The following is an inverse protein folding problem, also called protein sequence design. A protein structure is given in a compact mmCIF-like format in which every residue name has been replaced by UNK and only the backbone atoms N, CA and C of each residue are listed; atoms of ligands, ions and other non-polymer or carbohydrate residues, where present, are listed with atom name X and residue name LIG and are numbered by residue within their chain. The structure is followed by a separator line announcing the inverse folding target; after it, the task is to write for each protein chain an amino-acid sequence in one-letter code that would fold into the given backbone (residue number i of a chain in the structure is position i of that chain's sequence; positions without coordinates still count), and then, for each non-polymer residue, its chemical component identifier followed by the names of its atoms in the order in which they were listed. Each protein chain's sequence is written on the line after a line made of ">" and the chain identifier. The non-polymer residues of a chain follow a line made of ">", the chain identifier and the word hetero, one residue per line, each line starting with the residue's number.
data_IF_990298636856
#
_entry.id   IF_990298636856
#
_cell.length_a   1.000
_cell.length_b   1.000
_cell.length_c   1.000
_cell.angle_alpha   90.00
_cell.angle_beta   90.00
_cell.angle_gamma   90.00
#
_symmetry.space_group_name_H-M   'P 1'
#
loop_
_entity.id
_entity.type
_entity.pdbx_description
1 polymer ?
#
# COMPACT_ATOMS: atom_id res chain seq x y z
N UNK A 1 24.92 50.44 30.41
CA UNK A 1 23.40 49.77 30.44
C UNK A 1 22.87 50.18 29.12
N UNK A 2 22.65 49.52 28.27
CA UNK A 2 21.42 49.45 27.23
C UNK A 2 20.55 48.49 27.03
N UNK A 3 19.46 48.77 27.06
CA UNK A 3 18.97 47.80 27.01
C UNK A 3 18.58 47.33 25.29
N UNK A 4 18.71 46.27 24.52
CA UNK A 4 18.14 45.54 23.18
C UNK A 4 16.93 45.44 23.03
N UNK A 5 15.89 46.15 22.46
CA UNK A 5 14.29 45.36 22.51
C UNK A 5 14.41 44.95 21.08
N UNK A 6 14.51 43.98 20.88
CA UNK A 6 14.37 43.14 19.36
C UNK A 6 13.02 42.45 19.63
N UNK A 7 12.10 43.55 19.00
CA UNK A 7 10.64 42.87 18.92
C UNK A 7 10.71 41.06 17.68
N UNK A 8 9.95 40.39 18.33
CA UNK A 8 9.45 39.16 17.09
C UNK A 8 8.78 39.40 15.75
N UNK A 9 9.47 38.84 15.20
CA UNK A 9 8.57 38.67 13.61
C UNK A 9 7.47 37.82 13.32
N UNK A 10 6.19 38.48 13.18
CA UNK A 10 5.27 37.66 13.35
C UNK A 10 5.00 36.45 11.98
N UNK A 11 5.33 36.64 11.34
CA UNK A 11 5.51 35.87 9.99
C UNK A 11 6.26 34.08 9.58
N UNK A 12 6.48 33.70 10.96
CA UNK A 12 7.00 32.15 10.78
C UNK A 12 6.17 31.16 11.21
N UNK A 13 4.41 30.78 11.28
CA UNK A 13 4.19 29.51 11.69
C UNK A 13 3.96 29.22 10.72
N UNK A 14 4.87 28.13 9.79
CA UNK A 14 4.27 26.93 9.29
C UNK A 14 3.99 26.07 10.53
N UNK A 15 2.62 26.18 10.46
CA UNK A 15 2.27 24.94 11.28
C UNK A 15 2.70 23.35 10.29
N UNK A 16 3.26 23.10 10.84
CA UNK A 16 3.80 21.71 11.13
C UNK A 16 1.96 21.38 12.18
N UNK A 17 1.59 20.77 11.50
CA UNK A 17 0.08 20.40 12.24
C UNK A 17 0.95 18.74 12.63
N UNK A 18 1.14 19.50 14.14
CA UNK A 18 1.11 18.56 14.83
C UNK A 18 0.67 17.93 15.31
N UNK A 19 0.25 16.60 15.35
CA UNK A 19 -0.89 15.72 16.05
C UNK A 19 -0.88 15.99 17.20
N UNK A 20 -2.14 16.28 18.04
CA UNK A 20 -2.30 16.82 19.28
C UNK A 20 -1.66 15.42 19.80
N UNK A 21 -0.08 15.71 20.54
CA UNK A 21 -0.32 14.67 21.75
C UNK A 21 -0.90 14.84 22.67
N UNK A 22 -1.74 14.08 22.17
CA UNK A 22 -3.30 13.63 22.85
C UNK A 22 -2.70 12.51 24.13
N UNK A 23 -2.33 13.18 24.87
CA UNK A 23 -1.28 12.95 26.62
C UNK A 23 -1.70 11.17 26.23
N UNK A 24 -0.51 11.10 26.53
CA UNK A 24 -0.15 9.75 27.63
C UNK A 24 -1.31 8.52 28.11
N UNK A 25 -1.53 7.76 27.69
CA UNK A 25 -1.60 6.35 28.46
C UNK A 25 -3.36 6.34 28.80
N UNK A 26 -4.16 6.41 28.29
CA UNK A 26 -5.69 6.15 28.86
C UNK A 26 -6.51 5.24 28.00
N UNK A 27 -6.05 4.35 27.44
CA UNK A 27 -6.67 3.45 26.68
C UNK A 27 -6.48 2.22 25.90
N UNK A 28 -6.09 1.47 27.02
CA UNK A 28 -6.18 -0.30 27.52
C UNK A 28 -8.03 -0.33 27.53
N UNK A 29 -8.33 -1.40 27.28
CA UNK A 29 -9.76 -1.48 27.52
C UNK A 29 -10.21 -1.53 28.77
N UNK A 30 -10.97 -0.50 29.08
CA UNK A 30 -11.80 -0.14 30.50
C UNK A 30 -12.09 -1.57 31.15
N UNK A 31 -11.66 -2.10 32.45
CA UNK A 31 -12.63 -3.00 33.39
C UNK A 31 -12.91 -1.71 34.41
N UNK A 32 -13.73 -0.64 35.03
CA UNK A 32 -13.67 0.22 35.77
C UNK A 32 -12.73 1.55 35.31
N UNK A 33 -13.51 2.34 35.39
CA UNK A 33 -12.71 3.62 36.05
C UNK A 33 -11.80 3.49 37.10
N UNK A 34 -10.65 4.00 37.75
CA UNK A 34 -10.16 3.79 39.06
C UNK A 34 -10.84 3.99 40.24
N UNK A 35 -12.08 4.27 39.80
CA UNK A 35 -13.47 4.70 40.81
C UNK A 35 -14.34 3.70 41.16
N UNK A 36 -13.84 2.53 39.76
CA UNK A 36 -15.21 1.65 39.79
C UNK A 36 -16.34 1.58 39.18
N UNK A 37 -16.99 2.66 38.17
CA UNK A 37 -17.58 3.30 37.72
C UNK A 37 -17.83 3.03 36.52
N UNK A 38 -19.29 2.69 35.85
CA UNK A 38 -19.62 1.92 34.56
C UNK A 38 -19.27 3.39 33.51
N UNK A 39 -18.59 3.18 32.42
CA UNK A 39 -18.14 4.30 31.60
C UNK A 39 -19.07 4.58 30.22
N UNK A 40 -19.63 5.79 30.50
CA UNK A 40 -20.35 6.51 29.72
C UNK A 40 -19.68 6.12 28.56
N UNK A 41 -19.95 5.68 27.32
CA UNK A 41 -19.90 5.07 26.42
C UNK A 41 -19.77 7.39 25.56
N UNK A 42 -18.40 7.23 24.68
CA UNK A 42 -18.38 8.35 24.61
C UNK A 42 -18.87 8.42 22.79
N UNK A 43 -19.63 9.60 23.21
CA UNK A 43 -20.66 9.96 22.15
C UNK A 43 -20.38 9.81 20.68
N UNK A 44 -19.14 9.17 19.90
CA UNK A 44 -18.76 9.37 18.94
C UNK A 44 -18.05 7.62 19.16
N UNK A 45 -17.88 6.81 19.91
CA UNK A 45 -17.85 5.50 20.01
C UNK A 45 -17.91 4.73 19.05
N UNK A 46 -18.46 4.70 18.16
CA UNK A 46 -18.95 4.13 16.99
C UNK A 46 -18.60 4.74 15.23
N UNK A 47 -17.78 5.98 15.85
CA UNK A 47 -17.09 6.80 14.60
C UNK A 47 -15.65 6.63 14.36
N UNK A 48 -14.78 5.72 15.07
CA UNK A 48 -13.84 5.52 15.36
C UNK A 48 -13.79 4.02 15.34
N UNK A 49 -13.28 3.63 13.94
CA UNK A 49 -12.85 2.46 13.22
C UNK A 49 -11.29 2.03 14.35
N UNK A 50 -11.59 0.95 15.19
CA UNK A 50 -10.13 0.39 15.44
C UNK A 50 -10.24 0.80 17.01
N UNK A 51 -11.03 1.95 17.64
CA UNK A 51 -10.34 2.61 18.77
C UNK A 51 -10.97 1.18 20.05
N UNK A 52 -11.22 0.59 19.63
CA UNK A 52 -11.51 -0.60 21.45
C UNK A 52 -10.37 -1.77 21.81
N UNK A 53 -9.41 -1.35 20.28
CA UNK A 53 -7.87 -2.49 20.14
C UNK A 53 -6.98 -2.06 20.69
N UNK A 54 -5.89 -3.13 20.94
CA UNK A 54 -4.80 -2.73 21.37
C UNK A 54 -4.21 -1.82 20.39
N UNK A 55 -3.07 -0.52 21.24
CA UNK A 55 -2.22 0.43 20.81
C UNK A 55 -1.43 -0.20 19.75
N UNK A 56 -0.41 0.40 19.21
CA UNK A 56 0.11 -0.01 18.14
C UNK A 56 1.84 0.01 18.58
N UNK A 57 2.03 0.48 19.83
CA UNK A 57 3.15 0.61 20.40
C UNK A 57 4.03 0.07 21.62
N UNK A 58 3.59 -1.74 21.29
CA UNK A 58 4.65 -2.41 21.31
C UNK A 58 5.86 -2.86 22.07
N UNK A 59 6.77 -3.18 22.33
CA UNK A 59 8.33 -3.64 21.89
C UNK A 59 7.91 -4.80 22.10
N UNK A 60 8.49 -5.84 21.45
CA UNK A 60 8.33 -7.24 20.79
C UNK A 60 9.55 -7.74 21.74
N UNK A 61 10.01 -8.96 22.26
CA UNK A 61 10.87 -9.53 22.96
C UNK A 61 11.82 -10.00 21.78
N UNK A 62 13.50 -10.20 21.82
CA UNK A 62 14.43 -10.99 21.34
C UNK A 62 14.45 -11.71 21.00
N UNK A 63 13.70 -12.64 20.66
CA UNK A 63 13.08 -14.17 20.15
C UNK A 63 12.87 -14.34 19.13
N UNK A 64 13.07 -15.29 18.09
CA UNK A 64 12.66 -15.68 17.05
C UNK A 64 11.06 -15.79 17.13
N UNK A 65 10.53 -14.56 16.56
CA UNK A 65 9.20 -14.50 16.08
C UNK A 65 8.66 -14.12 15.02
N UNK A 66 7.69 -14.86 14.07
CA UNK A 66 7.12 -14.92 12.86
C UNK A 66 5.38 -14.30 13.23
N UNK A 67 5.13 -13.50 12.70
CA UNK A 67 3.68 -13.08 12.55
C UNK A 67 3.46 -13.33 10.70
N UNK A 68 2.74 -13.40 10.46
CA UNK A 68 2.14 -13.24 9.10
C UNK A 68 1.38 -12.23 9.30
N UNK A 69 0.75 -11.40 7.99
CA UNK A 69 0.37 -10.44 8.12
C UNK A 69 -1.06 -10.56 8.92
N UNK A 70 -1.75 -11.98 8.26
CA UNK A 70 -3.05 -11.80 8.59
C UNK A 70 -3.50 -11.81 10.19
N UNK A 71 -2.36 -12.65 11.18
CA UNK A 71 -2.46 -12.16 12.49
C UNK A 71 -2.16 -10.70 13.11
N UNK A 72 -1.18 -10.19 12.03
CA UNK A 72 -0.93 -8.37 12.44
C UNK A 72 -2.43 -7.78 11.80
N UNK A 73 -3.03 -8.23 11.07
CA UNK A 73 -4.41 -7.50 11.03
C UNK A 73 -5.22 -7.59 11.72
N UNK A 74 -5.58 -9.02 12.57
CA UNK A 74 -6.48 -9.47 12.68
C UNK A 74 -6.09 -9.35 14.75
N UNK A 75 -5.41 -9.59 15.22
CA UNK A 75 -5.24 -10.02 16.06
C UNK A 75 -4.19 -8.72 17.11
N UNK A 76 -3.85 -7.59 15.77
CA UNK A 76 -2.88 -6.22 16.11
C UNK A 76 -3.71 -5.40 15.33
N UNK A 77 -4.77 -5.09 14.95
CA UNK A 77 -5.35 -4.20 14.16
C UNK A 77 -4.76 -2.75 13.97
N UNK A 78 -4.44 -2.37 15.11
CA UNK A 78 -4.03 -1.43 14.54
C UNK A 78 -2.47 -0.81 14.46
N UNK A 79 -1.71 -1.97 14.02
CA UNK A 79 -0.25 -2.05 13.85
C UNK A 79 -0.14 -1.75 12.79
N UNK A 80 -0.77 -1.58 11.59
CA UNK A 80 -0.41 -1.29 10.65
C UNK A 80 -0.32 0.42 10.13
N UNK A 81 -0.77 1.08 11.37
CA UNK A 81 -0.46 2.57 11.39
C UNK A 81 1.72 2.72 11.85
N UNK A 82 2.14 1.76 12.19
CA UNK A 82 3.09 2.01 12.60
C UNK A 82 4.13 1.95 11.00
N UNK A 83 5.24 1.99 11.04
CA UNK A 83 5.64 2.37 9.67
C UNK A 83 6.87 1.37 8.93
N UNK A 84 7.28 1.54 9.81
CA UNK A 84 7.73 -0.56 9.72
C UNK A 84 6.56 -1.34 9.11
N UNK A 85 5.89 -1.65 9.45
CA UNK A 85 4.84 -2.91 9.33
C UNK A 85 3.62 -2.13 7.62
N UNK A 86 3.51 -0.88 7.93
CA UNK A 86 3.26 -0.50 6.84
C UNK A 86 4.14 -0.50 5.54
N UNK A 87 5.54 -0.27 5.19
CA UNK A 87 6.28 -0.54 4.78
C UNK A 87 5.82 -1.94 4.39
N UNK A 88 6.15 -2.92 5.11
CA UNK A 88 5.82 -4.35 4.46
C UNK A 88 4.70 -4.77 4.22
N UNK A 89 3.64 -4.11 4.63
CA UNK A 89 2.39 -4.59 3.74
C UNK A 89 2.59 -4.26 2.32
N UNK A 90 3.06 -2.82 2.15
CA UNK A 90 2.91 -1.99 0.58
C UNK A 90 4.03 -3.07 -0.19
N UNK A 91 5.01 -3.27 0.39
CA UNK A 91 5.85 -3.79 -0.27
C UNK A 91 5.87 -5.06 -0.74
N UNK A 92 5.26 -5.57 -0.09
CA UNK A 92 4.59 -7.34 -0.55
C UNK A 92 2.84 -6.91 -1.00
N UNK A 93 2.74 -5.76 -1.73
CA UNK A 93 1.49 -5.97 -2.16
C UNK A 93 0.18 -5.63 -1.66
N UNK A 94 0.37 -5.62 -0.35
CA UNK A 94 -1.36 -5.71 0.44
C UNK A 94 -2.02 -4.15 -0.41
N UNK A 95 -3.23 -4.33 0.02
CA UNK A 95 -3.96 -3.29 -0.47
C UNK A 95 -5.02 -3.12 0.63
N UNK A 96 -5.20 -1.63 0.62
CA UNK A 96 -6.95 -1.37 1.73
C UNK A 96 -8.19 -2.48 1.34
N UNK A 97 -8.23 -2.90 0.38
CA UNK A 97 -8.91 -3.55 0.15
C UNK A 97 -8.86 -5.33 -0.04
N UNK A 98 -7.65 -5.47 -0.09
CA UNK A 98 -6.93 -7.15 0.70
C UNK A 98 -6.98 -7.30 2.05
N UNK A 99 -6.07 -6.11 3.05
CA UNK A 99 -6.62 -5.63 4.48
C UNK A 99 -8.39 -5.71 4.71
N UNK A 100 -9.00 -5.14 4.14
CA UNK A 100 -10.17 -4.82 4.39
C UNK A 100 -10.90 -6.03 4.16
N UNK A 101 -10.84 -7.27 3.00
CA UNK A 101 -10.95 -8.65 2.75
C UNK A 101 -10.79 -9.48 4.14
N UNK A 102 -9.32 -9.44 4.56
CA UNK A 102 -8.95 -10.46 5.48
C UNK A 102 -9.38 -9.91 7.01
N UNK A 103 -9.80 -8.10 7.26
CA UNK A 103 -10.50 -7.94 8.30
C UNK A 103 -11.80 -8.21 8.65
N UNK A 104 -12.72 -8.21 7.56
CA UNK A 104 -14.36 -8.74 7.77
C UNK A 104 -14.43 -10.24 7.58
N UNK A 105 -13.34 -10.97 6.92
CA UNK A 105 -13.41 -12.65 6.86
C UNK A 105 -13.02 -13.19 8.29
N UNK A 106 -12.55 -12.23 9.26
CA UNK A 106 -11.88 -12.56 10.43
C UNK A 106 -12.17 -11.88 11.31
N UNK A 107 -13.14 -10.63 11.76
CA UNK A 107 -13.37 -10.47 12.54
C UNK A 107 -14.37 -9.51 12.70
N UNK A 108 -15.38 -9.22 13.42
CA UNK A 108 -16.91 -8.81 13.84
C UNK A 108 -17.11 -7.38 13.55
N UNK A 109 -17.16 -7.30 12.39
CA UNK A 109 -17.08 -5.17 12.00
C UNK A 109 -18.65 -4.52 12.31
N UNK A 110 -19.67 -5.32 12.63
CA UNK A 110 -20.91 -5.12 13.02
C UNK A 110 -20.97 -3.36 11.62
N UNK A 111 -20.88 -3.19 10.75
CA UNK A 111 -21.10 -2.37 9.71
C UNK A 111 -23.14 -2.21 9.47
N UNK A 112 -23.30 -1.34 9.79
CA UNK A 112 -24.71 -1.24 9.66
C UNK A 112 -25.32 -0.96 7.71
N UNK A 113 -24.20 -0.12 7.44
CA UNK A 113 -24.28 -0.25 5.72
C UNK A 113 -23.26 -0.47 4.99
N UNK A 114 -23.43 -0.21 3.70
CA UNK A 114 -22.28 -0.25 2.65
C UNK A 114 -21.19 1.03 2.82
N UNK A 115 -22.08 1.95 3.20
CA UNK A 115 -21.39 3.37 3.62
C UNK A 115 -20.20 3.37 4.61
N UNK A 116 -20.61 2.81 6.13
CA UNK A 116 -19.98 2.61 7.07
C UNK A 116 -18.30 1.61 6.46
N UNK A 117 -18.79 0.86 5.87
CA UNK A 117 -17.71 -0.18 5.04
C UNK A 117 -16.81 1.01 3.87
N UNK A 118 -17.68 1.22 3.39
CA UNK A 118 -16.68 1.91 2.34
C UNK A 118 -15.78 3.13 2.90
N UNK A 119 -16.38 3.97 4.20
CA UNK A 119 -15.75 4.45 4.87
C UNK A 119 -14.62 3.85 5.97
N UNK A 120 -14.63 2.67 6.25
CA UNK A 120 -13.82 2.00 7.07
C UNK A 120 -12.73 1.75 5.81
N UNK A 121 -12.60 1.13 4.53
CA UNK A 121 -11.68 0.76 3.58
C UNK A 121 -11.10 2.03 3.45
N UNK A 122 -11.83 3.51 3.18
CA UNK A 122 -10.89 4.33 3.05
C UNK A 122 -10.07 4.70 4.20
N UNK A 123 -10.58 4.65 5.31
CA UNK A 123 -9.76 4.77 6.31
C UNK A 123 -8.61 4.09 6.03
N UNK A 124 -7.98 3.00 6.13
CA UNK A 124 -7.47 2.21 5.98
C UNK A 124 -6.32 2.73 5.02
N UNK A 125 -7.12 2.89 3.52
CA UNK A 125 -6.08 3.15 2.18
C UNK A 125 -5.76 5.08 3.39
N UNK A 126 -6.09 5.59 3.64
CA UNK A 126 -5.57 6.84 4.60
C UNK A 126 -4.61 7.02 5.47
N UNK A 127 -4.69 6.03 6.51
CA UNK A 127 -3.40 5.72 6.96
C UNK A 127 -2.38 5.20 6.40
N UNK A 128 -2.23 4.25 5.73
CA UNK A 128 -1.61 3.74 4.15
C UNK A 128 -0.31 4.72 3.92
N UNK A 129 -1.26 6.01 2.94
CA UNK A 129 -0.75 7.11 2.64
C UNK A 129 -0.21 8.25 3.33
N UNK A 130 -0.63 8.59 4.81
CA UNK A 130 -0.04 9.27 5.81
C UNK A 130 0.79 8.73 6.31
N UNK A 131 1.60 7.57 6.95
CA UNK A 131 2.19 6.72 6.88
C UNK A 131 3.54 6.83 6.47
N UNK A 132 2.97 6.27 4.92
CA UNK A 132 4.15 6.27 3.60
C UNK A 132 5.08 7.78 3.58
N UNK A 133 4.07 8.83 3.26
CA UNK A 133 4.23 10.38 2.63
C UNK A 133 4.81 10.65 4.39
N UNK A 134 4.98 9.86 5.63
CA UNK A 134 5.41 11.09 6.72
C UNK A 134 7.27 10.44 6.53
N UNK A 135 7.75 9.65 5.57
CA UNK A 135 9.19 9.48 5.64
C UNK A 135 9.42 10.28 4.71
N UNK A 136 10.54 11.31 5.39
CA UNK A 136 11.39 12.87 5.01
C UNK A 136 11.82 12.30 3.34
N UNK A 137 12.14 11.20 2.65
CA UNK A 137 12.63 11.38 1.08
C UNK A 137 11.00 11.08 0.08
N UNK A 138 10.00 10.86 0.52
CA UNK A 138 8.84 10.79 -0.07
C UNK A 138 7.37 11.42 0.04
N UNK A 139 7.89 12.97 -0.08
CA UNK A 139 6.80 13.67 -0.27
C UNK A 139 6.14 13.60 -1.43
N UNK A 140 6.38 13.49 -2.56
CA UNK A 140 5.81 13.00 -3.71
C UNK A 140 5.09 11.43 -3.65
N UNK A 141 5.31 10.45 -2.67
CA UNK A 141 4.70 9.02 -2.48
C UNK A 141 3.22 9.04 -3.16
N UNK A 142 2.84 8.26 -3.54
CA UNK A 142 1.99 7.69 -4.71
C UNK A 142 2.05 5.85 -4.71
N UNK A 143 0.89 5.43 -4.16
CA UNK A 143 0.53 3.80 -4.22
C UNK A 143 1.62 3.40 -5.56
N UNK A 144 1.32 3.98 -6.72
CA UNK A 144 1.43 3.67 -7.97
C UNK A 144 2.87 4.53 -8.36
N UNK A 145 3.43 4.78 -7.45
CA UNK A 145 5.18 5.29 -7.49
C UNK A 145 5.60 4.50 -6.78
N UNK A 146 5.05 3.89 -5.23
CA UNK A 146 5.61 2.91 -4.36
C UNK A 146 6.77 1.77 -4.96
N UNK A 147 8.18 2.32 -4.85
CA UNK A 147 8.92 1.17 -4.93
C UNK A 147 9.35 0.51 -3.23
N UNK A 148 9.83 -0.65 -3.29
CA UNK A 148 10.08 -2.20 -2.37
C UNK A 148 11.51 -1.37 -2.29
N UNK A 149 11.91 -0.73 -1.14
CA UNK A 149 13.59 -0.70 -1.14
C UNK A 149 14.60 -1.43 -1.57
N UNK A 150 15.65 -1.14 -1.95
CA UNK A 150 16.79 -1.70 -1.95
C UNK A 150 16.82 -2.90 -1.34
N UNK A 151 16.98 -4.30 -1.65
CA UNK A 151 17.53 -5.19 -0.42
C UNK A 151 16.32 -5.89 0.14
N UNK A 152 14.99 -5.19 -0.23
CA UNK A 152 13.67 -5.75 0.65
C UNK A 152 13.94 -7.32 0.39
N UNK A 153 13.53 -8.05 1.51
CA UNK A 153 13.22 -9.53 1.42
C UNK A 153 11.76 -9.45 1.37
N UNK A 154 10.66 -10.09 0.55
CA UNK A 154 9.18 -10.11 0.43
C UNK A 154 9.10 -11.58 1.37
N UNK A 155 10.52 -12.59 2.11
CA UNK A 155 9.68 -13.71 2.45
C UNK A 155 10.19 -13.97 3.63
N UNK A 156 10.47 -12.34 4.88
CA UNK A 156 10.92 -12.19 5.60
C UNK A 156 10.08 -11.79 6.61
N UNK A 157 8.83 -12.60 7.40
CA UNK A 157 7.96 -12.19 7.82
C UNK A 157 8.33 -12.33 9.44
N UNK A 158 9.57 -12.36 9.97
CA UNK A 158 9.90 -12.18 11.35
C UNK A 158 10.21 -10.81 12.04
N UNK A 159 9.42 -10.81 13.57
CA UNK A 159 9.02 -9.93 14.07
C UNK A 159 9.93 -9.85 15.24
N UNK A 160 10.95 -10.78 15.32
CA UNK A 160 11.72 -10.72 16.73
C UNK A 160 12.55 -8.98 17.15
N UNK A 161 12.31 -8.33 18.49
CA UNK A 161 13.03 -7.47 18.43
C UNK A 161 12.05 -6.02 17.83
N UNK A 162 11.32 -6.28 17.07
CA UNK A 162 10.29 -5.30 16.51
C UNK A 162 10.35 -4.08 18.06
N UNK A 163 10.73 -2.69 17.17
CA UNK A 163 10.38 -1.62 17.91
C UNK A 163 9.64 -0.60 17.26
N UNK A 164 8.37 -0.39 17.61
CA UNK A 164 7.57 0.58 17.30
C UNK A 164 8.42 2.09 16.93
N UNK A 165 8.04 2.78 16.38
CA UNK A 165 8.53 4.41 15.94
C UNK A 165 8.51 5.40 16.99
N UNK A 166 7.33 5.48 17.56
CA UNK A 166 6.55 5.78 18.89
C UNK A 166 7.92 5.54 20.19
N UNK A 167 8.47 4.40 20.35
CA UNK A 167 9.68 3.83 21.22
C UNK A 167 10.57 5.28 20.95
N UNK A 168 10.65 5.70 19.92
CA UNK A 168 11.97 6.52 20.04
C UNK A 168 11.81 8.03 20.50
N UNK A 169 10.49 8.40 20.55
CA UNK A 169 9.88 10.02 21.44
C UNK A 169 10.30 9.84 22.52
N UNK A 170 11.24 10.72 23.26
CA UNK A 170 11.22 10.85 24.83
C UNK A 170 10.14 11.12 25.57
N UNK A 171 9.07 10.88 24.84
CA UNK A 171 8.52 10.55 26.19
C UNK A 171 7.74 9.42 26.09
N UNK A 172 8.20 8.65 25.17
CA UNK A 172 7.11 7.69 24.99
C UNK A 172 7.22 6.43 26.71
N UNK A 173 6.04 5.51 26.74
CA UNK A 173 6.13 4.96 28.15
C UNK A 173 5.71 3.62 27.15
N UNK A 174 6.30 2.17 27.48
CA UNK A 174 5.61 1.12 27.38
C UNK A 174 4.55 0.87 27.81
N UNK A 175 3.58 0.11 26.19
CA UNK A 175 2.15 0.28 27.02
C UNK A 175 2.62 -0.61 28.45
N UNK A 176 1.51 -1.14 29.41
CA UNK A 176 1.41 -2.40 29.81
C UNK A 176 0.91 -3.62 28.92
N UNK A 177 2.10 -4.78 29.58
CA UNK A 177 0.89 -5.68 29.15
C UNK A 177 0.32 -6.15 29.19
N UNK A 178 -1.09 -7.12 28.42
CA UNK A 178 -2.34 -7.01 28.52
C UNK A 178 -2.25 -9.04 27.84
N UNK A 179 -3.63 -9.35 28.86
CA UNK A 179 -3.80 -11.02 28.75
C UNK A 179 -3.96 -11.10 27.05
N UNK A 180 -3.36 -11.75 26.92
CA UNK A 180 -3.18 -12.88 25.40
C UNK A 180 -4.52 -13.00 25.03
N UNK A 181 -5.80 -13.62 25.96
CA UNK A 181 -7.29 -13.73 25.37
C UNK A 181 -7.89 -12.17 25.32
N UNK A 182 -7.15 -11.17 25.72
CA UNK A 182 -7.84 -9.57 25.28
C UNK A 182 -7.47 -9.47 23.52
N UNK A 183 -6.75 -10.27 23.03
CA UNK A 183 -6.58 -10.16 21.79
C UNK A 183 -7.63 -10.48 20.77
N UNK A 184 -8.40 -11.35 21.67
CA UNK A 184 -9.57 -12.03 20.65
C UNK A 184 -10.63 -11.44 21.00
N UNK A 185 -10.70 -10.32 21.29
CA UNK A 185 -12.37 -8.91 21.25
C UNK A 185 -12.26 -8.46 20.28
N UNK A 186 -13.85 -9.20 19.98
CA UNK A 186 -14.09 -8.87 18.57
C UNK A 186 -13.33 -9.90 17.18
N UNK A 187 -12.40 -10.84 17.28
CA UNK A 187 -12.42 -11.83 16.49
C UNK A 187 -13.13 -12.93 16.57
N UNK A 188 -14.04 -12.82 14.85
CA UNK A 188 -14.99 -14.02 14.99
C UNK A 188 -14.27 -15.35 14.40
N UNK A 189 -13.27 -15.47 13.75
CA UNK A 189 -12.52 -16.72 13.59
C UNK A 189 -10.95 -16.67 13.34
N UNK A 190 -10.13 -17.52 14.37
CA UNK A 190 -8.51 -17.16 14.31
C UNK A 190 -7.97 -17.26 12.79
N UNK A 191 -6.95 -16.66 12.99
CA UNK A 191 -6.27 -17.46 11.37
C UNK A 191 -5.54 -19.03 11.69
N UNK A 192 -6.14 -19.64 10.21
CA UNK A 192 -5.22 -20.96 10.39
C UNK A 192 -4.57 -21.25 9.32
N UNK A 193 -4.03 -22.61 9.17
CA UNK A 193 -2.98 -22.53 8.41
C UNK A 193 -2.08 -22.05 7.69
N UNK A 194 -1.87 -21.60 6.55
CA UNK A 194 -0.94 -20.84 6.04
C UNK A 194 -0.77 -19.40 6.61
N UNK A 195 -2.05 -18.97 7.03
CA UNK A 195 -2.32 -17.54 7.42
C UNK A 195 -2.39 -17.33 9.09
N UNK A 196 -1.91 -18.58 9.42
CA UNK A 196 -1.47 -18.79 11.47
C UNK A 196 0.24 -18.24 11.20
N UNK A 197 0.37 -18.04 12.43
CA UNK A 197 2.31 -17.93 12.49
C UNK A 197 2.41 -17.90 14.03
N UNK A 198 3.47 -17.61 14.70
CA UNK A 198 3.37 -17.87 16.02
C UNK A 198 2.52 -16.87 17.06
N UNK A 199 2.04 -15.96 16.83
CA UNK A 199 0.87 -15.39 17.45
C UNK A 199 0.15 -15.92 17.59
N UNK A 200 -0.85 -16.31 16.69
CA UNK A 200 -1.62 -17.51 16.53
C UNK A 200 -1.65 -18.41 17.49
N UNK A 201 -0.55 -19.58 17.38
CA UNK A 201 -0.17 -20.63 18.80
C UNK A 201 -0.15 -19.99 19.44
N UNK A 202 0.11 -19.05 20.30
CA UNK A 202 0.17 -18.19 21.61
C UNK A 202 -0.84 -17.82 22.34
N UNK A 203 -1.66 -17.63 21.60
CA UNK A 203 -3.06 -17.11 21.61
C UNK A 203 -3.75 -18.70 21.71
N UNK A 204 -3.85 -19.14 20.84
CA UNK A 204 -4.50 -20.84 21.10
C UNK A 204 -4.32 -20.97 22.23
N UNK A 205 -2.81 -21.43 22.87
CA UNK A 205 -2.71 -21.68 23.89
C UNK A 205 -2.92 -21.31 25.34
N UNK A 206 -2.91 -19.92 25.27
CA UNK A 206 -3.50 -19.15 26.34
C UNK A 206 -5.11 -19.35 26.35
N UNK A 207 -5.97 -19.49 25.29
CA UNK A 207 -6.87 -19.86 25.76
C UNK A 207 -7.77 -21.39 25.96
N UNK A 208 -6.71 -22.41 26.19
CA UNK A 208 -6.82 -22.90 26.70
C UNK A 208 -6.35 -23.32 28.09
N UNK A 209 -6.11 -21.92 28.57
CA UNK A 209 -5.95 -22.68 30.11
C UNK A 209 -6.40 -21.57 31.02
N UNK A 210 -6.00 -21.67 32.35
CA UNK A 210 -6.88 -20.70 33.20
C UNK A 210 -5.53 -19.75 33.79
N UNK A 211 -4.40 -20.23 33.21
CA UNK A 211 -3.37 -19.20 34.07
C UNK A 211 -3.78 -17.92 32.53
N UNK A 212 -3.83 -16.73 32.91
CA UNK A 212 -3.06 -15.15 32.59
C UNK A 212 -1.52 -14.90 31.72
N UNK A 213 -1.49 -15.41 30.51
CA UNK A 213 -0.38 -15.08 30.07
C UNK A 213 -0.98 -13.65 29.29
N UNK A 214 0.71 -13.35 29.43
CA UNK A 214 0.44 -11.49 29.01
C UNK A 214 1.46 -11.48 27.51
N UNK A 215 0.51 -10.39 26.21
CA UNK A 215 0.97 -9.96 25.32
C UNK A 215 1.94 -8.17 25.77
N UNK A 216 2.99 -8.83 25.31
CA UNK A 216 4.16 -9.27 24.84
C UNK A 216 4.83 -10.03 25.35
N UNK A 217 5.13 -9.87 26.87
CA UNK A 217 5.91 -10.64 27.93
C UNK A 217 6.04 -11.70 27.60
N UNK A 218 5.40 -13.24 27.64
CA UNK A 218 5.19 -14.44 27.77
C UNK A 218 5.49 -15.33 26.74
N UNK A 219 5.16 -14.40 25.32
CA UNK A 219 5.40 -14.76 24.01
C UNK A 219 6.71 -16.21 23.95
N UNK A 220 7.43 -15.64 25.01
CA UNK A 220 8.92 -16.28 24.76
C UNK A 220 8.66 -17.91 25.07
N UNK A 221 8.16 -17.72 26.40
CA UNK A 221 7.48 -19.05 27.29
C UNK A 221 7.31 -19.84 27.00
N UNK A 222 5.83 -19.59 26.27
CA UNK A 222 4.65 -19.93 25.71
C UNK A 222 5.35 -21.10 24.21
N UNK A 223 5.79 -20.07 23.26
CA UNK A 223 6.80 -20.57 22.37
C UNK A 223 7.87 -22.23 22.65
N UNK A 224 8.50 -21.47 23.50
CA UNK A 224 9.48 -22.51 24.59
C UNK A 224 8.65 -23.95 24.76
N UNK A 225 7.55 -23.65 24.86
CA UNK A 225 6.36 -24.88 25.50
C UNK A 225 6.07 -25.34 24.62
N UNK A 226 5.53 -24.87 23.74
CA UNK A 226 4.54 -25.26 22.42
C UNK A 226 5.40 -25.87 21.57
N UNK A 227 6.46 -25.00 20.87
CA UNK A 227 7.35 -25.21 20.01
C UNK A 227 6.83 -23.94 18.93
N UNK A 228 7.87 -23.40 17.61
CA UNK A 228 7.12 -22.43 16.67
C UNK A 228 7.18 -23.01 15.79
N UNK A 229 6.15 -22.14 14.87
CA UNK A 229 5.45 -22.42 13.65
C UNK A 229 6.76 -22.86 12.63
N UNK A 230 6.68 -23.68 11.76
CA UNK A 230 7.30 -23.76 10.55
C UNK A 230 6.87 -23.40 9.59
N UNK A 231 7.64 -22.07 9.54
CA UNK A 231 7.45 -20.85 8.44
C UNK A 231 7.56 -21.40 6.86
N UNK A 232 6.86 -21.98 6.02
CA UNK A 232 6.93 -22.27 4.52
C UNK A 232 6.82 -20.99 3.70
N UNK A 233 7.58 -20.93 2.53
CA UNK A 233 6.88 -19.99 1.70
C UNK A 233 5.07 -19.19 1.78
N UNK A 234 4.54 -20.12 1.61
CA UNK A 234 3.16 -20.04 1.65
C UNK A 234 2.39 -19.55 3.06
N UNK A 235 3.45 -19.13 4.32
CA UNK A 235 2.91 -18.24 4.99
C UNK A 235 3.19 -16.86 4.85
N UNK A 236 4.48 -16.60 4.06
CA UNK A 236 4.93 -15.24 3.78
C UNK A 236 4.03 -14.36 2.88
N UNK A 237 4.01 -13.04 3.12
CA UNK A 237 3.00 -11.99 3.07
C UNK A 237 1.94 -12.09 1.45
N UNK A 238 3.54 -12.23 0.80
CA UNK A 238 2.56 -11.86 -1.01
C UNK A 238 2.03 -13.50 -1.29
N UNK A 239 2.15 -14.48 -0.90
CA UNK A 239 1.16 -16.03 -1.63
C UNK A 239 0.21 -15.93 -0.84
N UNK A 240 -0.15 -14.68 0.56
CA UNK A 240 -1.20 -14.39 1.53
C UNK A 240 -2.10 -14.23 0.49
N UNK A 241 -1.62 -12.41 0.63
CA UNK A 241 -2.13 -11.42 -0.43
C UNK A 241 -2.25 -11.99 -1.93
N UNK A 242 -2.21 -12.89 -2.56
CA UNK A 242 -2.23 -13.52 -3.92
C UNK A 242 -3.77 -14.12 -3.92
N UNK A 243 -3.76 -15.39 -2.59
CA UNK A 243 -4.83 -15.82 -2.28
C UNK A 243 -5.93 -15.29 -2.00
N UNK A 244 -6.29 -14.72 -1.06
CA UNK A 244 -7.00 -13.07 -0.97
C UNK A 244 -7.88 -12.61 -2.37
N UNK A 245 -6.36 -11.86 -3.13
CA UNK A 245 -7.13 -11.42 -4.61
C UNK A 245 -7.36 -12.04 -5.53
N UNK A 246 -7.42 -13.84 -5.52
CA UNK A 246 -8.15 -14.82 -6.11
C UNK A 246 -9.45 -14.59 -5.65
N UNK A 247 -9.49 -14.80 -4.16
CA UNK A 247 -10.94 -15.18 -3.87
C UNK A 247 -11.79 -14.02 -4.02
N UNK A 248 -11.39 -12.44 -4.29
CA UNK A 248 -12.18 -11.60 -4.20
C UNK A 248 -12.39 -11.33 -6.06
N UNK A 249 -11.32 -12.05 -6.42
CA UNK A 249 -11.88 -12.46 -7.92
C UNK A 249 -12.77 -13.18 -8.33
N UNK A 250 -12.41 -14.11 -8.06
CA UNK A 250 -13.96 -15.50 -8.27
C UNK A 250 -15.16 -15.12 -6.86
N UNK A 251 -15.59 -14.34 -6.46
CA UNK A 251 -16.65 -13.76 -6.20
C UNK A 251 -17.10 -12.63 -6.75
N UNK A 252 -16.24 -12.25 -7.33
CA UNK A 252 -16.49 -10.79 -8.36
C UNK A 252 -16.92 -11.75 -9.17
N UNK A 253 -16.22 -12.38 -9.96
CA UNK A 253 -17.17 -13.22 -11.13
C UNK A 253 -18.13 -14.45 -10.91
N UNK A 254 -18.62 -14.44 -9.88
CA UNK A 254 -19.68 -15.52 -9.34
C UNK A 254 -20.94 -14.76 -9.17
N UNK A 255 -20.65 -13.12 -8.73
CA UNK A 255 -22.10 -11.99 -9.38
C UNK A 255 -21.86 -11.86 -10.38
N UNK A 256 -21.06 -11.65 -11.13
CA UNK A 256 -21.13 -11.38 -12.75
C UNK A 256 -21.58 -12.19 -13.70
N UNK A 257 -21.45 -13.85 -13.05
CA UNK A 257 -22.00 -14.78 -14.19
C UNK A 257 -23.78 -14.20 -14.16
N UNK A 258 -23.93 -13.97 -15.60
CA UNK A 258 -24.91 -13.39 -16.23
C UNK A 258 -26.21 -14.21 -15.54
N UNK A 259 -27.55 -14.16 -14.38
CA UNK A 259 -28.76 -14.90 -13.93
C UNK A 259 -28.82 -15.85 -15.22
N UNK A 260 -28.73 -17.66 -14.47
CA UNK A 260 -29.07 -18.64 -15.62
C UNK A 260 -29.79 -17.83 -16.87
N UNK A 261 -29.42 -17.77 -17.65
CA UNK A 261 -29.73 -17.60 -18.90
C UNK A 261 -30.54 -18.87 -19.57
N UNK A 262 -31.54 -19.15 -18.81
CA UNK A 262 -32.07 -20.51 -18.90
C UNK A 262 -33.71 -19.78 -18.90
N UNK A 263 -33.61 -18.46 -18.71
CA UNK A 263 -34.98 -17.42 -18.84
C UNK A 263 -34.48 -16.24 -19.65
N UNK A 264 -33.35 -16.31 -20.44
CA UNK A 264 -33.42 -15.75 -21.71
C UNK A 264 -34.37 -15.22 -22.14
N UNK A 265 -34.73 -13.78 -22.67
CA UNK A 265 -35.79 -13.00 -23.61
C UNK A 265 -35.78 -13.97 -24.68
N UNK A 266 -36.80 -14.38 -25.41
CA UNK A 266 -36.68 -15.50 -26.92
C UNK A 266 -35.57 -14.45 -27.95
N UNK A 267 -35.15 -15.07 -28.49
CA UNK A 267 -34.45 -14.79 -29.88
C UNK A 267 -35.30 -13.68 -30.22
N UNK A 268 -36.77 -13.68 -30.45
CA UNK A 268 -37.96 -12.29 -30.86
C UNK A 268 -37.54 -11.01 -30.09
N UNK A 269 -37.70 -11.51 -28.90
CA UNK A 269 -37.12 -10.33 -27.62
C UNK A 269 -35.54 -9.74 -27.98
N UNK A 270 -34.81 -10.53 -28.09
CA UNK A 270 -33.44 -10.06 -28.58
C UNK A 270 -33.42 -9.52 -29.20
N UNK A 271 -34.28 -9.37 -30.73
CA UNK A 271 -33.82 -8.60 -31.82
C UNK A 271 -34.47 -7.91 -31.62
N UNK A 272 -36.03 -7.73 -30.84
CA UNK A 272 -36.84 -6.28 -30.96
C UNK A 272 -35.95 -5.15 -30.12
N UNK A 273 -35.14 -5.67 -29.17
CA UNK A 273 -34.43 -5.13 -28.24
C UNK A 273 -33.11 -4.39 -29.32
N UNK A 274 -32.66 -4.86 -29.70
CA UNK A 274 -31.45 -4.72 -30.63
C UNK A 274 -32.12 -3.47 -32.09
N UNK A 275 -33.38 -3.98 -32.77
CA UNK A 275 -34.09 -2.92 -33.75
C UNK A 275 -33.92 -1.61 -32.63
N UNK A 276 -34.97 -1.54 -31.73
CA UNK A 276 -34.70 -0.49 -30.95
C UNK A 276 -33.90 0.63 -30.16
N UNK A 277 -32.68 -0.43 -29.99
CA UNK A 277 -31.52 0.14 -29.82
C UNK A 277 -30.89 1.17 -30.98
N UNK A 278 -31.27 0.34 -31.83
CA UNK A 278 -30.56 1.03 -33.17
C UNK A 278 -31.20 2.03 -33.62
N UNK A 279 -33.07 2.37 -33.91
CA UNK A 279 -33.50 3.23 -33.85
C UNK A 279 -33.43 4.40 -32.91
N UNK A 280 -33.42 4.14 -31.72
CA UNK A 280 -32.90 5.18 -30.62
C UNK A 280 -31.32 5.54 -31.36
N UNK A 281 -30.16 5.09 -31.15
CA UNK A 281 -29.15 5.51 -32.08
C UNK A 281 -29.27 6.47 -33.09
N UNK A 282 -29.95 6.06 -33.85
CA UNK A 282 -30.43 7.05 -35.11
C UNK A 282 -30.80 8.39 -35.13
N UNK A 283 -31.79 8.42 -34.37
CA UNK A 283 -32.59 9.28 -33.83
C UNK A 283 -32.02 10.29 -32.80
N UNK A 284 -30.66 9.91 -32.04
CA UNK A 284 -30.44 10.47 -31.51
C UNK A 284 -29.12 11.00 -32.38
N UNK A 285 -28.29 10.52 -33.38
CA UNK A 285 -27.46 11.31 -34.46
C UNK A 285 -28.39 11.69 -35.17
N UNK A 286 -29.60 12.10 -36.04
CA UNK A 286 -30.34 12.72 -36.42
C UNK A 286 -30.54 14.46 -35.65
N UNK A 287 -30.82 14.22 -34.48
CA UNK A 287 -30.91 15.20 -33.34
C UNK A 287 -29.56 16.08 -33.62
N UNK A 288 -28.36 15.19 -33.25
CA UNK A 288 -27.11 16.00 -33.15
C UNK A 288 -27.14 16.80 -34.75
N UNK A 289 -27.39 16.20 -35.26
CA UNK A 289 -26.95 16.79 -36.59
C UNK A 289 -27.62 18.21 -37.04
N UNK A 290 -28.77 17.81 -36.51
CA UNK A 290 -30.08 19.07 -36.57
C UNK A 290 -29.45 20.04 -35.57
N UNK A 291 -29.42 19.80 -34.35
CA UNK A 291 -28.35 20.54 -33.61
C UNK A 291 -27.11 21.44 -33.60
N UNK A 292 -26.31 20.71 -34.47
CA UNK A 292 -24.95 21.46 -34.98
C UNK A 292 -25.43 22.50 -36.09
N UNK A 293 -26.20 21.98 -37.38
CA UNK A 293 -26.30 22.72 -38.37
C UNK A 293 -27.54 24.12 -37.56
N UNK A 294 -28.29 24.07 -36.80
CA UNK A 294 -29.25 25.32 -36.30
C UNK A 294 -27.79 26.02 -35.75
N UNK A 295 -26.54 25.33 -34.91
CA UNK A 295 -25.44 26.06 -34.25
C UNK A 295 -24.92 27.01 -35.50
N UNK A 296 -24.69 26.24 -36.46
CA UNK A 296 -23.80 27.07 -38.18
C UNK A 296 -24.97 28.22 -37.89
N UNK A 297 -26.01 27.78 -38.20
CA UNK A 297 -26.71 28.86 -38.71
C UNK A 297 -26.84 30.01 -37.78
N UNK A 298 -26.76 29.76 -36.47
CA UNK A 298 -27.65 30.54 -35.12
C UNK A 298 -26.02 31.47 -35.30
N UNK A 299 -24.48 31.30 -35.35
CA UNK A 299 -23.34 31.64 -35.76
C UNK A 299 -23.39 32.44 -36.67
N UNK A 300 -23.16 32.31 -38.02
CA UNK A 300 -23.88 32.95 -39.52
C UNK A 300 -24.62 34.10 -39.18
N UNK A 301 -25.23 34.05 -38.34
CA UNK A 301 -26.82 35.42 -38.13
C UNK A 301 -26.23 36.00 -37.01
N UNK A 302 -25.05 35.86 -36.21
CA UNK A 302 -24.58 37.06 -35.27
C UNK A 302 -23.60 37.96 -36.03
N UNK A 303 -23.94 39.32 -35.81
CA UNK A 303 -22.83 40.11 -36.51
C UNK A 303 -21.66 39.89 -35.53
N UNK A 304 -20.22 39.99 -36.25
CA UNK A 304 -19.14 39.91 -35.64
C UNK A 304 -19.13 40.93 -34.78
N UNK A 305 -18.54 40.39 -33.48
CA UNK A 305 -18.39 41.60 -32.08
C UNK A 305 -17.30 42.39 -32.35
N UNK A 306 -18.17 43.61 -32.40
CA UNK A 306 -17.43 44.72 -32.39
C UNK A 306 -16.40 44.95 -31.43
N UNK A 307 -15.47 45.11 -30.88
CA UNK A 307 -14.63 45.34 -29.63
C UNK A 307 -14.51 46.25 -29.66
N UNK A 308 -14.82 47.31 -29.17
CA UNK A 308 -14.58 48.82 -28.77
C UNK A 308 -13.03 48.79 -27.96
N UNK A 309 -11.93 49.20 -28.39
CA UNK A 309 -11.07 49.57 -27.63
C UNK A 309 -11.30 51.29 -27.50
N UNK A 310 -11.42 51.69 -26.41
CA UNK A 310 -11.18 53.19 -26.21
C UNK A 310 -9.80 53.22 -25.88
N UNK A 311 -9.16 54.16 -27.01
CA UNK A 311 -7.76 54.67 -26.80
C UNK A 311 -8.17 56.27 -25.98
N UNK A 312 -7.22 57.10 -25.18
CA UNK A 312 -7.01 57.86 -24.21
C UNK A 312 -7.60 58.93 -24.81
N UNK A 313 -7.63 59.17 -26.08
CA UNK A 313 -8.20 60.59 -26.54
C UNK A 313 -9.29 60.92 -27.39
N UNK A 314 -10.47 60.06 -26.66
CA UNK A 314 -11.91 60.48 -27.03
C UNK A 314 -11.84 59.98 -28.64
N UNK A 315 -11.62 59.89 -29.55
CA UNK A 315 -11.52 59.40 -30.88
C UNK A 315 -12.02 57.82 -30.91
N UNK A 316 -13.11 57.25 -31.46
CA UNK A 316 -12.94 55.85 -31.77
C UNK A 316 -12.59 55.98 -33.58
N UNK A 317 -12.07 54.36 -33.52
CA UNK A 317 -11.38 54.21 -34.95
C UNK A 317 -11.38 52.41 -34.70
N UNK A 318 -12.19 52.42 -35.83
CA UNK A 318 -12.75 50.84 -35.59
C UNK A 318 -11.07 50.10 -36.82
N UNK A 319 -10.99 48.98 -35.98
CA UNK A 319 -9.71 48.39 -36.70
C UNK A 319 -10.04 46.75 -37.30
N UNK A 320 -10.15 46.11 -37.80
CA UNK A 320 -10.25 44.62 -38.34
C UNK A 320 -9.15 43.80 -37.52
N UNK A 321 -9.61 42.85 -37.09
CA UNK A 321 -8.41 41.70 -36.37
C UNK A 321 -7.86 40.42 -37.33
N UNK A 322 -6.80 40.36 -37.39
CA UNK A 322 -6.23 38.84 -38.01
C UNK A 322 -6.00 38.26 -36.76
N UNK A 323 -6.33 36.80 -36.87
CA UNK A 323 -5.92 35.73 -36.17
C UNK A 323 -4.86 35.23 -35.93
N UNK A 324 -4.57 35.12 -34.62
CA UNK A 324 -2.94 34.77 -34.50
C UNK A 324 -3.21 33.52 -33.20
N UNK A 325 -2.81 32.36 -33.89
CA UNK A 325 -2.39 30.80 -33.68
C UNK A 325 -1.91 30.61 -32.44
N UNK A 326 -2.37 29.94 -31.37
CA UNK A 326 -1.85 30.41 -29.97
C UNK A 326 -0.90 28.54 -29.90
N UNK A 327 0.38 29.31 -29.49
CA UNK A 327 1.36 28.07 -28.90
C UNK A 327 2.10 27.89 -28.22
N UNK A 328 1.54 27.38 -27.54
CA UNK A 328 1.79 27.05 -25.86
C UNK A 328 1.73 25.83 -25.75
N UNK A 329 3.31 24.97 -25.99
CA UNK A 329 3.41 23.37 -25.60
C UNK A 329 5.20 22.95 -25.47
N UNK A 330 5.99 24.32 -25.17
CA UNK A 330 7.24 23.84 -25.29
C UNK A 330 8.02 24.23 -24.35
N UNK A 331 7.52 24.12 -22.90
CA UNK A 331 8.05 25.09 -21.69
C UNK A 331 7.76 23.75 -20.79
N UNK A 332 7.32 22.91 -20.75
CA UNK A 332 6.79 21.45 -19.76
C UNK A 332 8.74 20.53 -20.14
N UNK A 333 9.28 20.54 -21.28
CA UNK A 333 10.02 19.69 -21.44
C UNK A 333 11.31 20.05 -20.50
N UNK A 334 11.43 21.60 -21.01
CA UNK A 334 12.52 21.78 -20.38
C UNK A 334 13.33 22.16 -18.65
N UNK A 335 11.59 21.52 -18.54
CA UNK A 335 12.21 21.58 -16.34
C UNK A 335 12.39 20.22 -16.24
N UNK A 336 12.22 18.97 -17.29
CA UNK A 336 12.51 17.98 -16.96
C UNK A 336 14.17 17.51 -17.04
N UNK A 337 14.60 18.04 -17.54
CA UNK A 337 16.43 17.75 -18.21
C UNK A 337 16.99 19.20 -16.68
N UNK A 338 16.40 19.79 -16.05
CA UNK A 338 17.67 20.65 -15.02
C UNK A 338 17.44 20.13 -13.60
N UNK A 339 16.66 18.74 -13.27
CA UNK A 339 16.79 17.95 -12.58
C UNK A 339 17.52 17.04 -11.88
N UNK A 340 18.26 16.87 -12.83
CA UNK A 340 18.96 15.19 -13.40
C UNK A 340 21.04 15.55 -12.42
N UNK A 341 21.08 17.21 -12.44
CA UNK A 341 22.30 17.46 -12.15
C UNK A 341 22.63 18.71 -10.96
N UNK A 342 22.81 17.76 -9.68
CA UNK A 342 23.28 18.65 -8.38
C UNK A 342 22.75 17.98 -7.18
N UNK A 343 23.26 17.46 -6.16
CA UNK A 343 24.53 17.15 -5.57
C UNK A 343 24.63 16.62 -4.33
N UNK A 344 24.99 15.57 -3.76
CA UNK A 344 25.36 15.11 -2.71
C UNK A 344 26.17 14.06 -2.32
N UNK A 345 26.97 13.95 -1.53
CA UNK A 345 28.27 12.96 -1.50
C UNK A 345 28.26 11.98 -0.11
N UNK A 346 28.04 10.44 -0.69
CA UNK A 346 28.26 9.52 -0.25
C UNK A 346 29.06 8.35 -0.43
N UNK A 347 29.41 7.89 1.04
CA UNK A 347 30.53 6.96 0.73
C UNK A 347 30.95 6.40 -0.67
N UNK A 348 32.09 6.45 -1.59
CA UNK A 348 33.01 6.06 -2.63
C UNK A 348 32.46 4.64 -2.91
N UNK A 349 31.88 3.92 -3.24
CA UNK A 349 31.72 2.76 -4.05
C UNK A 349 32.32 3.49 -5.54
N UNK A 350 33.29 3.09 -5.93
CA UNK A 350 33.49 4.04 -6.98
C UNK A 350 32.66 4.00 -7.98
N UNK A 351 32.53 5.07 -8.26
CA UNK A 351 31.63 5.37 -9.58
C UNK A 351 31.90 5.52 -10.92
N UNK A 352 33.29 4.40 -10.90
CA UNK A 352 33.57 3.83 -12.64
C UNK A 352 31.98 2.83 -13.00
N UNK A 353 31.79 3.14 -13.79
CA UNK A 353 30.98 1.87 -14.92
C UNK A 353 31.88 0.30 -14.34
N UNK A 354 30.91 -0.51 -14.14
CA UNK A 354 31.42 -1.59 -13.19
C UNK A 354 32.56 -2.21 -14.25
N UNK A 355 34.13 -2.09 -14.04
CA UNK A 355 34.85 -2.55 -14.63
C UNK A 355 34.32 -4.02 -15.40
N UNK A 356 33.97 -4.37 -16.74
CA UNK A 356 33.81 -5.45 -17.69
C UNK A 356 34.27 -6.39 -16.41
N UNK A 357 33.19 -7.45 -15.98
CA UNK A 357 33.88 -8.72 -15.22
C UNK A 357 34.73 -9.68 -16.38
N UNK A 358 36.36 -9.88 -15.54
CA UNK A 358 37.05 -11.01 -16.24
C UNK A 358 36.02 -12.05 -16.58
N UNK A 359 36.80 -12.59 -17.74
CA UNK A 359 35.66 -13.74 -18.79
C UNK A 359 35.75 -14.81 -17.55
N UNK A 360 36.92 -14.67 -16.93
CA UNK A 360 37.35 -15.96 -15.89
C UNK A 360 36.59 -15.57 -14.17
N UNK A 361 35.76 -15.04 -14.01
CA UNK A 361 35.30 -14.56 -12.91
C UNK A 361 34.40 -15.39 -12.80
N UNK A 362 34.31 -15.70 -11.28
CA UNK A 362 33.24 -17.01 -11.17
C UNK A 362 31.89 -16.48 -10.82
N UNK A 363 30.68 -17.01 -11.42
CA UNK A 363 29.38 -16.37 -12.15
C UNK A 363 28.97 -16.07 -10.42
N UNK A 364 28.74 -17.33 -9.48
CA UNK A 364 28.33 -17.33 -8.16
C UNK A 364 28.76 -16.02 -7.51
N UNK A 365 30.11 -15.47 -7.61
CA UNK A 365 30.81 -14.46 -7.04
C UNK A 365 30.01 -12.67 -7.75
N UNK A 366 29.12 -12.86 -8.82
CA UNK A 366 28.63 -11.76 -9.32
C UNK A 366 27.65 -11.19 -8.54
N UNK A 367 28.00 -10.01 -7.74
CA UNK A 367 26.39 -9.16 -6.87
C UNK A 367 24.94 -9.17 -7.79
N UNK A 368 25.09 -9.12 -9.16
CA UNK A 368 23.79 -9.28 -10.00
C UNK A 368 22.90 -11.05 -9.91
N UNK A 369 23.46 -11.72 -9.33
CA UNK A 369 22.79 -12.78 -8.73
C UNK A 369 21.76 -12.45 -7.64
N UNK A 370 22.57 -11.19 -6.81
CA UNK A 370 21.40 -10.89 -5.19
C UNK A 370 20.32 -9.89 -5.53
N UNK A 371 20.50 -9.67 -7.26
CA UNK A 371 19.43 -8.80 -7.25
C UNK A 371 18.10 -9.14 -8.06
N UNK A 372 17.12 -9.62 -6.83
CA UNK A 372 15.91 -10.52 -7.74
C UNK A 372 15.38 -9.99 -8.74
N UNK A 373 15.47 -8.69 -9.24
CA UNK A 373 14.66 -8.59 -10.06
C UNK A 373 15.15 -7.77 -11.64
N UNK A 374 17.03 -7.99 -11.17
CA UNK A 374 17.51 -7.38 -12.39
C UNK A 374 17.21 -9.17 -13.56
N UNK A 375 16.91 -9.02 -14.62
CA UNK A 375 16.32 -10.33 -15.71
C UNK A 375 17.22 -9.75 -16.99
N UNK A 376 18.85 -9.10 -16.32
CA UNK A 376 19.85 -8.98 -17.27
C UNK A 376 20.33 -10.59 -17.39
N UNK A 377 21.17 -10.92 -18.77
CA UNK A 377 21.81 -12.30 -18.70
C UNK A 377 22.97 -13.03 -17.75
N UNK A 378 23.55 -11.85 -17.85
CA UNK A 378 24.79 -11.85 -16.62
C UNK A 378 23.50 -11.87 -14.54
N UNK A 379 22.41 -11.57 -14.59
CA UNK A 379 22.38 -12.21 -13.24
C UNK A 379 21.31 -13.15 -13.36
N UNK A 380 20.74 -13.55 -14.43
CA UNK A 380 20.03 -15.17 -14.63
C UNK A 380 21.01 -16.13 -14.22
N UNK A 381 22.19 -16.05 -15.27
CA UNK A 381 23.29 -16.83 -15.43
C UNK A 381 24.18 -17.06 -13.80
N UNK A 382 24.63 -15.68 -12.83
CA UNK A 382 24.83 -15.62 -11.53
C UNK A 382 23.52 -16.49 -10.48
N UNK A 383 22.26 -16.39 -10.83
CA UNK A 383 21.60 -16.85 -9.51
C UNK A 383 21.96 -18.12 -10.20
N UNK A 384 21.36 -18.93 -11.41
CA UNK A 384 21.47 -20.33 -11.80
C UNK A 384 23.33 -20.98 -10.97
N UNK A 385 24.45 -20.41 -11.04
CA UNK A 385 25.44 -20.83 -11.05
C UNK A 385 25.48 -20.50 -8.92
N UNK A 386 24.70 -19.72 -7.88
CA UNK A 386 24.70 -19.47 -6.67
C UNK A 386 23.44 -20.90 -6.07
N UNK A 387 22.88 -21.46 -7.37
CA UNK A 387 22.25 -22.66 -6.33
C UNK A 387 22.81 -23.80 -5.94
N UNK A 388 22.19 -24.58 -5.06
CA UNK A 388 23.23 -25.45 -4.19
C UNK A 388 23.67 -26.72 -4.92
N UNK A 389 22.75 -27.28 -5.61
CA UNK A 389 23.32 -28.26 -6.32
C UNK A 389 24.12 -27.76 -7.86
N UNK A 390 24.34 -26.39 -7.81
CA UNK A 390 25.36 -25.82 -8.96
C UNK A 390 26.31 -25.04 -8.52
N UNK A 391 26.51 -25.32 -6.86
CA UNK A 391 28.04 -24.79 -6.14
C UNK A 391 29.29 -25.24 -6.68
N UNK A 392 29.28 -26.58 -6.71
CA UNK A 392 30.14 -27.25 -6.66
C UNK A 392 31.06 -27.36 -8.36
N UNK A 393 30.06 -26.67 -9.39
CA UNK A 393 30.44 -25.95 -10.62
C UNK A 393 31.15 -24.96 -10.90
N UNK A 394 32.32 -24.76 -11.59
CA UNK A 394 32.60 -23.63 -11.73
C UNK A 394 32.25 -22.64 -13.02
N UNK A 395 31.23 -22.23 -12.72
CA UNK A 395 30.74 -21.62 -13.96
C UNK A 395 31.05 -20.06 -13.70
N UNK A 396 32.01 -19.17 -15.31
CA UNK A 396 32.20 -18.35 -15.18
C UNK A 396 31.83 -17.29 -16.36
N UNK A 397 32.12 -15.97 -15.81
CA UNK A 397 31.27 -15.08 -17.08
C UNK A 397 31.17 -14.98 -18.22
N UNK A 398 32.58 -15.29 -18.81
CA UNK A 398 32.26 -16.40 -20.65
C UNK A 398 31.31 -17.37 -20.52
N UNK A 399 31.03 -17.71 -19.64
CA UNK A 399 30.06 -19.30 -19.84
C UNK A 399 28.18 -18.23 -19.97
N UNK A 400 28.08 -17.13 -19.85
CA UNK A 400 26.79 -16.61 -19.42
C UNK A 400 26.07 -16.86 -20.62
N UNK A 401 26.43 -16.73 -21.99
CA UNK A 401 25.90 -16.74 -23.55
C UNK A 401 25.43 -18.55 -23.46
N UNK A 402 26.11 -19.40 -23.01
CA UNK A 402 25.82 -20.65 -23.15
C UNK A 402 24.44 -20.94 -22.00
N UNK A 403 24.90 -20.81 -20.54
CA UNK A 403 23.79 -20.74 -19.42
C UNK A 403 22.59 -20.22 -20.06
N UNK A 404 22.44 -19.05 -20.85
CA UNK A 404 20.99 -18.25 -20.88
C UNK A 404 20.26 -18.97 -21.97
N UNK A 405 21.07 -19.50 -22.58
CA UNK A 405 20.81 -20.35 -24.22
C UNK A 405 20.14 -22.30 -23.06
N UNK A 406 20.60 -22.46 -22.20
CA UNK A 406 20.51 -23.76 -22.02
C UNK A 406 19.16 -23.14 -20.74
N UNK A 407 18.92 -22.11 -19.69
CA UNK A 407 17.80 -21.57 -19.13
C UNK A 407 16.93 -21.07 -19.99
N UNK A 408 16.86 -21.06 -21.29
CA UNK A 408 15.89 -20.60 -22.84
C UNK A 408 15.26 -21.76 -23.03
N UNK A 409 15.91 -22.84 -23.43
CA UNK A 409 16.03 -24.11 -23.74
C UNK A 409 15.00 -25.26 -22.64
N UNK A 410 15.61 -24.98 -21.54
CA UNK A 410 14.75 -25.62 -20.87
C UNK A 410 13.64 -25.61 -20.61
N UNK A 411 12.31 -26.37 -21.10
CA UNK A 411 11.03 -26.46 -21.03
C UNK A 411 11.06 -26.28 -19.83
N UNK A 412 10.14 -25.12 -19.79
CA UNK A 412 9.48 -24.66 -18.32
C UNK A 412 9.35 -25.68 -16.80
N UNK A 413 10.39 -26.10 -16.66
CA UNK A 413 10.49 -26.84 -15.22
C UNK A 413 9.68 -25.57 -14.73
N UNK A 414 8.91 -26.05 -13.83
CA UNK A 414 8.08 -25.20 -12.82
C UNK A 414 9.15 -25.13 -11.57
N UNK A 415 9.93 -24.28 -11.58
CA UNK A 415 11.10 -24.57 -10.48
C UNK A 415 10.04 -24.07 -9.36
N UNK A 416 10.11 -24.55 -8.57
CA UNK A 416 9.04 -24.41 -7.48
C UNK A 416 10.51 -23.27 -6.97
N UNK A 417 10.05 -22.16 -7.02
CA UNK A 417 10.94 -20.64 -5.98
C UNK A 417 10.10 -20.48 -4.83
#
# INVERSE_FOLDING_TARGET
>A
MSANNSHPDPRSTIGLAGYPSTGAFSHLPIRTTITGDAIVPHPNANKIFLRNLPGHCYTLPKVSLNFTLVEIVVLLPNWFKNKAIAMRFISNHLTANVHFAIFEEHRECNFKDDHEREKAKKTITDEYRKTMRSYPRNMGWTKAKHTAPLGWNPTLIAMDGFVPEDAHIEEYRRPPSIPLRDLMIGVKKLPEDTKAGDLTRCVQFALGRTEDFMFPDDLSQILEHIGRTQITLAHTDRPIVRAYVDHMRKESDAKRSPPDRSVGPSVEERIACEEARWEAREAAEQMQVQRTAAKAVQQHLQPPPQIMTTTPDGHAKYQPQSAAIDRSSGEMEALLYQYVHEGFQVPTTPASPPTPYHPRCLLRECVEGHVAFDGSPLARAARFAQQPDQISTEWYVENVALLVQLLDAAPHIEVGI
#
